data_IF_042098884664
#
_entry.id   IF_042098884664
#
_cell.length_a   1.000
_cell.length_b   1.000
_cell.length_c   1.000
_cell.angle_alpha   90.00
_cell.angle_beta   90.00
_cell.angle_gamma   90.00
#
_symmetry.space_group_name_H-M   'P 1'
#
loop_
_entity.id
_entity.type
_entity.pdbx_description
1 polymer ?
#
# COMPACT_ATOMS: atom_id res chain seq x y z
N UNK A 1 -2.21 35.47 -12.12
CA UNK A 1 -2.05 33.40 -11.76
C UNK A 1 -3.83 33.27 -11.85
N UNK A 2 -4.41 32.66 -12.78
CA UNK A 2 -5.94 32.10 -13.15
C UNK A 2 -5.95 31.19 -11.66
N UNK A 3 -7.39 31.55 -11.18
CA UNK A 3 -8.00 30.72 -10.04
C UNK A 3 -8.15 29.09 -10.26
N UNK A 4 -8.09 28.70 -11.44
CA UNK A 4 -8.40 27.19 -12.07
C UNK A 4 -7.07 26.66 -11.45
N UNK A 5 -5.68 27.36 -11.52
CA UNK A 5 -4.67 26.81 -11.72
C UNK A 5 -4.28 26.84 -10.35
N UNK A 6 -4.95 27.85 -9.20
CA UNK A 6 -4.62 27.57 -7.56
C UNK A 6 -5.37 26.59 -7.08
N UNK A 7 -7.17 26.14 -7.78
CA UNK A 7 -7.85 25.09 -7.34
C UNK A 7 -7.28 23.81 -7.73
N UNK A 8 -6.96 23.83 -8.48
CA UNK A 8 -5.91 22.59 -9.05
C UNK A 8 -5.16 22.17 -8.29
N UNK A 9 -3.91 23.19 -7.94
CA UNK A 9 -2.96 22.83 -6.56
C UNK A 9 -3.21 22.25 -5.52
N UNK A 10 -4.15 23.01 -5.04
CA UNK A 10 -5.04 22.50 -4.00
C UNK A 10 -5.34 21.33 -3.55
N UNK A 11 -6.32 20.74 -4.63
CA UNK A 11 -6.77 19.85 -4.99
C UNK A 11 -5.61 18.29 -4.95
N UNK A 12 -4.27 18.49 -5.51
CA UNK A 12 -3.69 17.64 -5.48
C UNK A 12 -2.40 17.60 -4.60
N UNK A 13 -2.66 18.65 -3.64
CA UNK A 13 -2.68 18.56 -2.33
C UNK A 13 -2.90 17.89 -1.05
N UNK A 14 -4.21 18.07 -1.27
CA UNK A 14 -5.22 17.20 -0.39
C UNK A 14 -5.33 15.83 -1.01
N UNK A 15 -5.01 15.58 -1.86
CA UNK A 15 -5.99 14.24 -2.92
C UNK A 15 -4.20 13.29 -1.58
N UNK A 16 -2.99 14.14 -2.20
CA UNK A 16 -1.61 13.32 -1.62
C UNK A 16 -2.16 13.10 -0.22
N UNK A 17 -2.42 14.11 0.51
CA UNK A 17 -2.39 13.73 2.45
C UNK A 17 -3.74 12.76 2.63
N UNK A 18 -4.64 12.76 1.54
CA UNK A 18 -5.53 11.48 1.63
C UNK A 18 -4.87 10.50 1.58
N UNK A 19 -3.85 10.02 0.44
CA UNK A 19 -3.12 9.22 -0.20
C UNK A 19 -2.10 8.65 1.39
N UNK A 20 -1.76 9.27 1.65
CA UNK A 20 -0.42 9.07 3.23
C UNK A 20 -1.59 8.82 4.28
N UNK A 21 -2.43 9.16 4.12
CA UNK A 21 -3.59 8.54 5.68
C UNK A 21 -3.92 7.44 5.52
N UNK A 22 -4.41 6.94 4.04
CA UNK A 22 -4.47 5.74 3.82
C UNK A 22 -3.41 4.76 4.12
N UNK A 23 -2.28 5.04 3.69
CA UNK A 23 -1.05 4.60 3.93
C UNK A 23 -0.81 4.35 4.75
N UNK A 24 -1.38 5.00 6.34
CA UNK A 24 -1.43 5.06 7.53
C UNK A 24 -2.15 4.33 8.00
N UNK A 25 -3.35 3.94 7.65
CA UNK A 25 -4.53 2.65 8.13
C UNK A 25 -3.93 1.63 7.58
N UNK A 26 -2.93 1.58 6.79
CA UNK A 26 -2.74 -0.20 5.93
C UNK A 26 -2.23 0.10 6.80
N UNK A 27 -0.77 0.40 6.86
CA UNK A 27 0.14 -0.29 7.82
C UNK A 27 -0.25 -0.57 9.41
N UNK A 28 -1.46 0.22 9.86
CA UNK A 28 -2.01 -0.14 11.29
C UNK A 28 -2.29 -1.36 11.31
N UNK A 29 -3.30 -1.44 10.19
CA UNK A 29 -4.26 -2.74 9.88
C UNK A 29 -3.40 -4.32 9.76
N UNK A 30 -2.20 -3.98 8.85
CA UNK A 30 -1.09 -4.71 9.04
C UNK A 30 -0.49 -5.04 9.89
N UNK A 31 -0.26 -4.36 10.69
CA UNK A 31 0.26 -4.59 12.67
C UNK A 31 -0.65 -5.35 13.29
N UNK A 32 -1.75 -5.13 13.26
CA UNK A 32 -2.78 -6.15 13.89
C UNK A 32 -2.95 -8.05 12.88
N UNK A 33 -2.14 -7.88 11.93
CA UNK A 33 -2.65 -9.64 11.00
C UNK A 33 -0.75 -9.79 11.15
N UNK A 34 0.32 -8.88 10.87
CA UNK A 34 1.33 -9.93 10.63
C UNK A 34 1.98 -10.23 11.72
N UNK A 35 2.24 -9.11 12.97
CA UNK A 35 2.90 -9.65 13.88
C UNK A 35 2.32 -10.93 14.74
N UNK A 36 0.84 -11.00 15.48
CA UNK A 36 0.00 -12.76 15.41
C UNK A 36 0.75 -13.54 14.76
N UNK A 37 0.92 -13.71 13.62
CA UNK A 37 1.29 -14.48 12.58
C UNK A 37 2.79 -14.53 12.95
N UNK A 38 3.89 -13.93 13.05
CA UNK A 38 5.04 -14.57 13.39
C UNK A 38 5.23 -15.15 14.20
N UNK A 39 4.26 -14.65 15.89
CA UNK A 39 4.59 -14.65 16.94
C UNK A 39 4.30 -16.52 16.92
N UNK A 40 3.31 -16.75 16.09
CA UNK A 40 2.65 -18.22 15.65
C UNK A 40 3.90 -18.94 14.53
N UNK A 41 4.54 -18.05 14.28
CA UNK A 41 5.76 -18.74 13.25
C UNK A 41 6.75 -19.48 14.35
N UNK A 42 7.07 -18.29 14.72
CA UNK A 42 8.48 -18.33 15.62
C UNK A 42 8.32 -19.42 16.64
N UNK A 43 7.44 -19.54 17.30
CA UNK A 43 6.54 -20.71 18.67
C UNK A 43 6.69 -22.11 18.14
N UNK A 44 6.00 -22.10 16.74
CA UNK A 44 6.45 -23.70 16.03
C UNK A 44 7.45 -24.01 15.23
N UNK A 45 8.62 -22.92 15.25
CA UNK A 45 10.07 -23.10 14.07
C UNK A 45 11.09 -23.30 15.39
N UNK A 46 10.80 -22.03 16.67
CA UNK A 46 12.29 -22.05 17.37
C UNK A 46 11.19 -21.39 18.72
N UNK A 47 11.41 -22.08 19.43
CA UNK A 47 10.21 -21.77 20.72
C UNK A 47 11.49 -21.55 21.82
N UNK A 48 12.08 -22.04 21.61
CA UNK A 48 13.58 -22.02 22.69
C UNK A 48 14.35 -19.99 22.14
N UNK A 49 13.95 -19.55 21.36
CA UNK A 49 14.72 -18.46 20.74
C UNK A 49 13.63 -17.32 20.13
N UNK A 50 12.67 -16.36 21.14
CA UNK A 50 11.65 -15.45 20.82
C UNK A 50 12.04 -14.45 20.15
N UNK A 51 12.71 -14.61 19.12
CA UNK A 51 12.74 -13.89 17.93
C UNK A 51 11.78 -12.26 17.68
N UNK A 52 10.29 -12.93 17.79
CA UNK A 52 9.88 -12.03 17.31
C UNK A 52 9.72 -11.04 18.15
N UNK A 53 10.38 -10.68 19.34
CA UNK A 53 10.27 -9.93 20.28
C UNK A 53 10.96 -8.52 19.00
N UNK A 54 11.99 -8.90 18.76
CA UNK A 54 13.17 -7.86 18.18
C UNK A 54 12.14 -7.53 16.26
N UNK A 55 11.46 -8.17 16.36
CA UNK A 55 10.42 -8.03 14.77
C UNK A 55 9.54 -7.54 15.04
N UNK A 56 8.98 -7.35 16.39
CA UNK A 56 7.61 -6.57 16.77
C UNK A 56 8.30 -5.18 17.48
N UNK A 57 9.07 -5.22 17.87
CA UNK A 57 9.68 -3.70 18.45
C UNK A 57 10.48 -2.80 17.24
N UNK A 58 10.54 -3.45 16.22
CA UNK A 58 10.96 -2.82 14.96
C UNK A 58 9.73 -2.31 14.05
N UNK A 59 8.78 -3.34 14.09
CA UNK A 59 7.25 -2.95 13.45
C UNK A 59 6.76 -1.81 13.91
N UNK A 60 7.29 -1.84 15.61
CA UNK A 60 6.15 -0.19 16.76
C UNK A 60 6.53 0.68 15.98
N UNK A 61 8.17 0.57 16.00
CA UNK A 61 8.95 1.65 15.73
C UNK A 61 9.11 2.45 14.51
N UNK A 62 8.20 1.56 13.30
CA UNK A 62 8.32 1.96 12.18
C UNK A 62 6.30 2.59 11.94
N UNK A 63 5.81 1.88 13.00
CA UNK A 63 4.54 2.84 13.30
C UNK A 63 4.19 3.61 13.69
N UNK A 64 5.56 4.48 14.21
CA UNK A 64 5.55 5.85 15.03
C UNK A 64 6.29 6.32 14.80
N UNK A 65 7.13 6.19 13.68
CA UNK A 65 7.65 6.96 12.30
C UNK A 65 6.69 7.49 11.50
N UNK A 66 5.72 6.71 10.67
CA UNK A 66 4.82 6.76 10.22
C UNK A 66 3.78 7.51 10.71
N UNK A 67 3.68 7.71 11.99
CA UNK A 67 2.60 8.21 12.74
C UNK A 67 3.04 9.78 12.27
N UNK A 68 3.97 9.84 13.06
CA UNK A 68 4.89 11.45 13.12
C UNK A 68 4.95 12.18 11.42
N UNK A 69 5.19 10.82 10.62
CA UNK A 69 5.52 11.43 8.97
C UNK A 69 3.91 12.39 8.68
N UNK A 70 2.70 11.15 9.04
CA UNK A 70 1.36 11.74 8.32
C UNK A 70 1.07 12.71 9.18
N UNK A 71 1.13 12.58 10.67
CA UNK A 71 0.38 13.66 11.44
C UNK A 71 1.44 14.92 12.28
N UNK A 72 2.76 14.72 12.31
CA UNK A 72 3.47 14.92 13.71
C UNK A 72 4.53 16.15 13.32
N UNK A 73 4.34 16.14 11.61
CA UNK A 73 5.48 17.82 11.12
C UNK A 73 5.09 17.73 8.94
N UNK A 74 4.21 18.48 9.27
CA UNK A 74 3.74 19.02 7.52
C UNK A 74 4.55 19.87 7.41
N UNK A 75 5.16 21.19 8.07
CA UNK A 75 5.48 22.52 7.50
C UNK A 75 6.82 22.45 6.50
N UNK A 76 7.85 21.25 7.45
CA UNK A 76 8.98 21.39 6.74
C UNK A 76 9.58 20.63 5.07
N UNK A 77 8.54 19.15 5.70
CA UNK A 77 8.19 18.77 4.00
C UNK A 77 7.56 18.95 3.08
N UNK A 78 6.67 19.90 3.50
CA UNK A 78 5.48 21.02 2.64
C UNK A 78 6.72 22.18 2.06
N UNK A 79 7.56 22.52 2.56
CA UNK A 79 8.22 23.71 2.17
C UNK A 79 9.12 23.00 0.88
N UNK A 80 9.91 21.83 1.65
CA UNK A 80 10.51 21.02 0.76
C UNK A 80 9.68 20.68 -0.76
N UNK A 81 8.63 20.11 -0.44
CA UNK A 81 8.15 19.11 -1.49
C UNK A 81 7.56 20.40 -2.67
N UNK A 82 7.29 21.82 -2.15
CA UNK A 82 6.61 22.89 -2.51
C UNK A 82 7.56 23.33 -3.30
N UNK A 83 9.31 23.37 -2.79
CA UNK A 83 10.03 24.12 -3.70
C UNK A 83 10.49 22.61 -5.05
N UNK A 84 10.30 21.36 -4.64
CA UNK A 84 10.54 20.16 -5.68
C UNK A 84 9.57 20.62 -6.69
N UNK A 85 8.73 20.58 -6.32
CA UNK A 85 7.28 20.74 -7.33
C UNK A 85 7.13 22.26 -7.98
N UNK A 86 7.64 23.25 -7.43
CA UNK A 86 7.86 24.50 -8.63
C UNK A 86 9.52 24.26 -9.02
N UNK A 87 10.03 23.81 -9.20
CA UNK A 87 11.23 23.17 -9.68
C UNK A 87 11.37 22.49 -10.72
N UNK A 88 10.47 21.28 -10.74
CA UNK A 88 9.85 20.28 -11.48
C UNK A 88 8.98 21.49 -12.82
N UNK A 89 7.81 21.79 -12.27
CA UNK A 89 6.73 22.66 -12.98
C UNK A 89 7.36 23.82 -14.17
N UNK A 90 9.02 24.43 -13.44
CA UNK A 90 9.68 25.53 -14.52
C UNK A 90 10.07 24.86 -15.67
N UNK A 91 10.39 23.40 -15.69
CA UNK A 91 11.27 22.84 -16.40
C UNK A 91 10.17 22.52 -17.74
N UNK A 92 9.18 22.12 -17.16
CA UNK A 92 7.48 22.26 -18.13
C UNK A 92 7.01 23.23 -18.54
N UNK A 93 7.26 23.94 -20.08
CA UNK A 93 6.68 24.93 -20.64
C UNK A 93 4.86 24.87 -20.38
N UNK A 94 4.18 23.73 -20.73
CA UNK A 94 3.09 23.28 -20.42
C UNK A 94 2.71 23.05 -19.30
N UNK A 95 2.46 23.56 -18.26
CA UNK A 95 1.60 22.87 -16.85
C UNK A 95 0.24 21.66 -17.17
N UNK A 96 -0.79 22.75 -18.12
CA UNK A 96 -1.79 21.40 -18.75
C UNK A 96 -1.46 19.93 -19.63
N UNK A 97 -0.28 20.00 -19.95
CA UNK A 97 0.38 18.96 -20.60
C UNK A 97 1.04 17.46 -19.41
N UNK A 98 1.86 18.51 -18.47
CA UNK A 98 2.39 17.58 -17.63
C UNK A 98 0.88 17.29 -16.58
N UNK A 99 0.37 17.93 -16.28
CA UNK A 99 -1.14 17.25 -15.49
C UNK A 99 -1.83 15.91 -16.23
N UNK A 100 -1.74 16.11 -17.25
CA UNK A 100 -2.50 14.99 -18.25
C UNK A 100 -1.35 13.68 -18.21
N UNK A 101 -0.18 14.07 -18.49
CA UNK A 101 0.55 13.03 -18.52
C UNK A 101 0.61 12.33 -16.70
N UNK A 102 0.51 12.99 -16.15
CA UNK A 102 0.43 12.57 -14.27
C UNK A 102 -0.88 11.42 -14.24
N UNK A 103 -1.50 12.05 -14.73
CA UNK A 103 -3.46 11.33 -14.79
C UNK A 103 -2.83 9.95 -15.51
N UNK A 104 -2.56 10.31 -16.81
CA UNK A 104 -2.37 9.12 -17.90
C UNK A 104 -1.41 7.95 -17.01
N UNK A 105 -0.77 8.34 -16.18
CA UNK A 105 0.33 7.71 -15.33
C UNK A 105 -0.03 6.98 -14.63
N UNK A 106 -0.89 7.81 -13.65
CA UNK A 106 -1.37 7.03 -12.72
C UNK A 106 -2.75 5.92 -12.81
N UNK A 107 -3.13 6.51 -14.19
CA UNK A 107 -4.06 5.32 -14.15
C UNK A 107 -3.60 4.16 -14.97
N UNK A 108 -2.77 4.46 -15.87
CA UNK A 108 -1.69 3.17 -16.86
C UNK A 108 -1.26 2.44 -15.40
N UNK A 109 -0.37 3.20 -13.70
CA UNK A 109 -0.27 2.14 -13.43
C UNK A 109 -1.22 1.56 -12.49
N UNK A 110 -2.04 2.12 -12.24
CA UNK A 110 -3.38 1.30 -11.40
C UNK A 110 -4.09 -0.07 -12.66
N UNK A 111 -4.18 0.32 -13.88
CA UNK A 111 -4.42 -0.73 -15.15
C UNK A 111 -3.33 -2.45 -14.79
N UNK A 112 -2.39 -2.09 -14.51
CA UNK A 112 -1.10 -2.72 -14.67
C UNK A 112 -0.82 -3.44 -13.18
N UNK A 113 -1.04 -2.88 -12.23
CA UNK A 113 -1.37 -3.43 -11.14
C UNK A 113 -2.56 -4.48 -11.08
N UNK A 114 -3.47 -4.47 -11.71
CA UNK A 114 -4.98 -4.81 -11.91
C UNK A 114 -4.00 -6.15 -12.41
N UNK A 115 -3.96 -6.13 -13.53
CA UNK A 115 -3.73 -6.94 -14.50
C UNK A 115 -2.36 -8.28 -14.04
N UNK A 116 -1.46 -7.06 -13.27
CA UNK A 116 -0.23 -8.00 -12.63
C UNK A 116 -1.05 -9.21 -11.68
N UNK A 117 -1.99 -8.45 -10.73
CA UNK A 117 -2.96 -8.98 -9.75
C UNK A 117 -3.53 -10.45 -10.43
N UNK A 118 -4.38 -10.31 -11.24
CA UNK A 118 -4.87 -11.36 -12.25
C UNK A 118 -3.74 -12.31 -13.05
N UNK A 119 -2.33 -11.74 -13.37
CA UNK A 119 -1.35 -12.84 -13.92
C UNK A 119 -1.03 -13.85 -12.45
N UNK A 120 -0.63 -13.06 -10.98
CA UNK A 120 -0.23 -13.54 -9.80
C UNK A 120 -1.06 -14.39 -9.37
N UNK A 121 -2.63 -14.57 -9.66
CA UNK A 121 -3.30 -15.14 -9.18
C UNK A 121 -3.63 -16.55 -10.28
N UNK A 122 -3.50 -16.49 -11.31
CA UNK A 122 -3.44 -17.66 -12.48
C UNK A 122 -2.62 -18.15 -12.36
N UNK A 123 -0.55 -17.58 -12.13
CA UNK A 123 0.29 -18.46 -12.00
C UNK A 123 -0.23 -19.50 -10.75
N UNK A 124 -0.33 -18.79 -9.39
CA UNK A 124 -0.66 -19.39 -8.10
C UNK A 124 -1.63 -20.46 -8.11
N UNK A 125 -3.01 -20.27 -8.86
CA UNK A 125 -3.62 -21.41 -8.83
C UNK A 125 -2.82 -23.22 -9.62
N UNK A 126 -1.90 -22.75 -10.72
CA UNK A 126 -1.44 -23.39 -11.45
C UNK A 126 0.15 -24.17 -10.22
N UNK A 127 0.88 -22.92 -9.65
CA UNK A 127 1.59 -23.77 -8.57
C UNK A 127 1.20 -24.49 -7.61
N UNK A 128 -0.13 -23.90 -7.23
CA UNK A 128 -0.52 -25.16 -5.99
C UNK A 128 -1.31 -26.29 -6.47
N UNK A 129 -1.60 -26.12 -7.65
CA UNK A 129 -1.96 -27.97 -8.84
C UNK A 129 -0.63 -28.86 -8.81
N UNK A 130 0.47 -27.95 -9.00
CA UNK A 130 2.21 -28.67 -9.26
C UNK A 130 2.66 -28.87 -8.07
N UNK A 131 2.45 -28.59 -7.09
CA UNK A 131 2.56 -28.71 -5.76
C UNK A 131 2.28 -30.03 -4.97
N UNK A 132 0.93 -29.91 -5.10
CA UNK A 132 0.01 -31.08 -4.72
C UNK A 132 0.18 -31.78 -5.48
N UNK A 133 0.44 -32.07 -6.40
CA UNK A 133 0.45 -33.43 -7.62
C UNK A 133 1.95 -34.21 -6.82
N UNK A 134 3.06 -32.85 -7.34
CA UNK A 134 4.45 -33.53 -6.90
C UNK A 134 4.68 -34.16 -5.74
N UNK A 135 3.80 -33.51 -4.14
CA UNK A 135 3.91 -33.71 -3.15
C UNK A 135 3.22 -35.13 -3.02
N UNK A 136 2.08 -35.58 -3.92
CA UNK A 136 1.05 -36.67 -3.15
C UNK A 136 2.28 -37.90 -4.44
N UNK A 137 2.85 -37.54 -5.27
CA UNK A 137 3.96 -38.69 -5.94
C UNK A 137 4.86 -39.09 -5.65
N UNK A 138 5.79 -37.79 -4.87
CA UNK A 138 6.74 -38.09 -3.97
C UNK A 138 7.25 -38.40 -2.91
N UNK A 139 6.10 -37.80 -2.22
CA UNK A 139 6.85 -37.58 -0.72
C UNK A 139 5.30 -37.62 -0.22
N UNK A 140 4.10 -39.19 -0.39
CA UNK A 140 2.67 -39.50 0.05
C UNK A 140 2.19 -39.32 1.53
N UNK A 141 3.20 -39.44 2.22
CA UNK A 141 3.23 -39.78 3.61
C UNK A 141 3.63 -38.59 3.97
N UNK A 142 3.79 -37.29 4.00
CA UNK A 142 4.09 -36.01 4.64
C UNK A 142 3.36 -35.11 3.41
N UNK A 143 2.34 -34.39 3.73
CA UNK A 143 1.63 -33.43 3.37
C UNK A 143 2.10 -32.00 3.65
N UNK A 144 3.04 -31.93 2.66
CA UNK A 144 3.62 -30.43 3.06
C UNK A 144 3.56 -29.45 2.22
N UNK A 145 2.58 -29.76 1.41
CA UNK A 145 1.72 -28.92 0.21
C UNK A 145 1.11 -28.00 1.19
N UNK A 146 0.04 -28.09 2.10
CA UNK A 146 -0.59 -27.14 3.26
C UNK A 146 0.67 -26.24 3.45
N UNK A 147 1.72 -26.40 3.76
CA UNK A 147 2.74 -25.37 4.13
C UNK A 147 2.97 -24.28 2.70
N UNK A 148 2.83 -24.71 2.04
CA UNK A 148 3.23 -24.00 0.28
C UNK A 148 1.80 -23.11 0.19
N UNK A 149 0.89 -24.02 0.06
CA UNK A 149 -0.61 -23.37 -0.03
C UNK A 149 -0.60 -22.07 1.16
N UNK A 150 -0.63 -22.32 2.31
CA UNK A 150 -0.66 -21.47 3.10
C UNK A 150 -0.09 -19.87 2.72
N UNK A 151 1.20 -20.06 2.55
CA UNK A 151 2.41 -19.18 1.89
C UNK A 151 1.64 -18.26 0.49
N UNK A 152 1.18 -19.06 -0.23
CA UNK A 152 0.47 -18.73 -1.43
C UNK A 152 -0.78 -17.83 -1.21
N UNK A 153 -1.98 -18.59 -0.40
CA UNK A 153 -3.12 -17.95 -0.35
C UNK A 153 -2.73 -16.73 0.56
N UNK A 154 -1.88 -16.57 1.71
CA UNK A 154 -1.26 -15.40 2.53
C UNK A 154 -0.77 -14.40 1.26
N UNK A 155 -0.17 -14.34 0.50
CA UNK A 155 0.22 -13.48 -0.60
C UNK A 155 -0.43 -12.78 -1.35
N UNK A 156 -0.71 -13.95 -1.97
CA UNK A 156 -2.27 -13.66 -2.88
C UNK A 156 -3.39 -12.86 -2.06
N UNK A 157 -3.30 -12.56 -1.17
CA UNK A 157 -4.67 -12.18 0.26
C UNK A 157 -3.88 -10.87 0.11
N UNK A 158 -3.05 -10.46 0.57
CA UNK A 158 -2.13 -9.00 1.19
C UNK A 158 -1.99 -8.40 -0.91
N UNK A 159 -1.81 -9.52 -1.82
CA UNK A 159 -1.90 -8.71 -3.35
C UNK A 159 -3.02 -8.14 -3.47
N UNK A 160 -4.11 -9.11 -3.28
CA UNK A 160 -5.41 -8.83 -3.76
C UNK A 160 -5.85 -7.11 -2.94
N UNK A 161 -5.78 -7.13 -1.47
CA UNK A 161 -5.71 -6.31 -0.59
C UNK A 161 -5.19 -4.82 -1.09
N UNK A 162 -4.41 -5.25 -1.54
CA UNK A 162 -3.51 -3.42 -1.95
C UNK A 162 -4.26 -3.16 -3.15
N UNK A 163 -4.32 -4.23 -3.86
CA UNK A 163 -5.12 -3.59 -5.38
C UNK A 163 -6.28 -3.35 -5.02
N UNK A 164 -7.75 -3.85 -4.07
CA UNK A 164 -8.63 -3.95 -4.14
C UNK A 164 -9.28 -3.44 -2.35
N UNK A 165 -8.54 -4.12 -2.27
CA UNK A 165 -9.33 -3.88 -0.80
C UNK A 165 -9.38 -2.36 0.45
N UNK A 166 -8.99 -1.61 -0.40
CA UNK A 166 -9.05 -0.51 0.13
C UNK A 166 -10.34 0.63 -0.26
N UNK A 167 -10.69 0.40 -1.51
CA UNK A 167 -12.20 0.68 -1.85
C UNK A 167 -13.58 -0.34 -1.01
N UNK A 168 -12.93 -1.32 -0.32
CA UNK A 168 -14.06 -2.40 -0.07
C UNK A 168 -14.23 -1.56 1.56
N UNK A 169 -13.10 -1.25 1.99
CA UNK A 169 -13.41 -0.76 3.76
C UNK A 169 -13.81 0.52 4.15
N UNK A 170 -14.38 1.49 2.73
CA UNK A 170 -15.07 2.66 2.85
C UNK A 170 -13.71 3.75 2.82
N UNK A 171 -12.71 3.43 2.51
CA UNK A 171 -11.23 4.45 1.80
C UNK A 171 -11.40 4.03 0.22
N UNK A 172 -12.58 3.91 0.01
CA UNK A 172 -12.76 4.24 -1.93
C UNK A 172 -13.07 5.86 -1.84
N UNK A 173 -13.14 5.55 -3.97
CA UNK A 173 -13.44 7.02 -4.22
C UNK A 173 -14.55 8.16 -3.28
N UNK A 174 -15.41 7.79 -3.07
CA UNK A 174 -16.31 8.58 -2.44
C UNK A 174 -15.61 9.68 -1.21
N UNK A 175 -14.44 8.46 -0.32
CA UNK A 175 -14.39 8.59 1.09
C UNK A 175 -13.60 9.46 0.79
N UNK A 176 -12.38 9.10 -0.61
CA UNK A 176 -11.47 10.15 -0.50
C UNK A 176 -12.15 11.37 -1.43
N UNK A 177 -12.76 11.78 -2.15
CA UNK A 177 -13.42 12.90 -2.51
C UNK A 177 -13.75 14.17 -1.35
N UNK A 178 -14.46 13.11 -0.71
CA UNK A 178 -15.04 13.89 0.99
C UNK A 178 -14.13 14.32 1.48
N UNK A 179 -13.10 13.76 1.72
CA UNK A 179 -11.51 13.80 2.71
C UNK A 179 -11.13 15.18 2.18
N UNK A 180 -10.36 15.11 0.57
CA UNK A 180 -9.99 15.89 -0.12
C UNK A 180 -10.60 17.47 -0.18
N UNK A 181 -12.18 17.47 -0.22
CA UNK A 181 -12.88 18.71 -0.02
C UNK A 181 -12.82 19.25 1.61
N UNK A 182 -13.30 18.30 2.76
CA UNK A 182 -12.83 18.91 3.78
C UNK A 182 -11.63 19.53 4.40
N UNK A 183 -10.23 19.12 3.57
CA UNK A 183 -8.78 19.65 2.99
C UNK A 183 -9.12 20.65 2.35
N UNK A 184 -9.64 21.09 1.17
CA UNK A 184 -9.81 22.48 0.44
C UNK A 184 -10.03 23.03 1.41
N UNK A 185 -11.29 22.85 2.33
CA UNK A 185 -12.09 24.08 2.95
C UNK A 185 -11.46 24.28 4.26
N UNK A 186 -10.57 23.56 4.85
CA UNK A 186 -9.87 23.96 5.84
C UNK A 186 -8.18 24.65 5.39
N UNK A 187 -7.95 25.00 4.32
CA UNK A 187 -6.96 25.75 3.84
C UNK A 187 -7.32 26.80 2.88
N UNK A 188 -8.83 26.70 2.19
CA UNK A 188 -9.92 27.48 2.30
C UNK A 188 -9.69 29.50 2.62
#
# INVERSE_FOLDING_TARGET
>A
MNIESNNHKLRLKAAKRVEEIKGFYTHLVATFIIPPFLVFINLQTAPQFHWFWIAIAAWFVGLIIHWFYVFGSAQFLDEWEAKKLNEVLEDHEDKSEFIQEQYYLKTKKKVNEIKGFYVHFGVSILAVFIIVLVNLQFVPDFYFFWYAVAGICIALFFHWFGVFGFDKLGFGKNWEEKKIQEFINKMS
#
